data_IF_654097789148
#
_entry.id   IF_654097789148
#
_cell.length_a   1.000
_cell.length_b   1.000
_cell.length_c   1.000
_cell.angle_alpha   90.00
_cell.angle_beta   90.00
_cell.angle_gamma   90.00
#
_symmetry.space_group_name_H-M   'P 1'
#
loop_
_entity.id
_entity.type
_entity.pdbx_description
1 polymer ?
#
# COMPACT_ATOMS: atom_id res chain seq x y z
N UNK A 1 -8.77 2.38 -14.75
CA UNK A 1 -8.23 1.33 -14.73
C UNK A 1 -9.09 0.42 -14.73
N UNK A 2 -8.47 -0.89 -15.61
CA UNK A 2 -9.26 -2.26 -14.79
C UNK A 2 -8.73 -3.00 -14.35
N UNK A 3 -10.06 -3.52 -12.96
CA UNK A 3 -9.37 -4.25 -11.49
C UNK A 3 -8.09 -5.70 -12.23
N UNK A 4 -8.92 -6.10 -12.90
CA UNK A 4 -8.38 -7.38 -13.53
C UNK A 4 -7.02 -7.40 -14.11
N UNK A 5 -7.07 -5.76 -14.94
CA UNK A 5 -5.76 -5.92 -15.28
C UNK A 5 -4.31 -5.05 -14.46
N UNK A 6 -4.84 -4.42 -13.74
CA UNK A 6 -4.41 -4.44 -12.32
C UNK A 6 -3.73 -5.60 -11.53
N UNK A 7 -4.48 -6.30 -10.89
CA UNK A 7 -4.26 -7.85 -10.43
C UNK A 7 -3.19 -8.53 -11.25
N UNK A 8 -3.54 -8.69 -12.63
CA UNK A 8 -2.59 -9.50 -13.64
C UNK A 8 -1.04 -8.93 -13.83
N UNK A 9 -0.89 -7.58 -13.78
CA UNK A 9 0.50 -6.94 -13.50
C UNK A 9 1.35 -7.69 -12.64
N UNK A 10 1.08 -7.50 -11.64
CA UNK A 10 1.85 -8.59 -10.61
C UNK A 10 0.74 -9.10 -9.48
N UNK A 11 0.71 -10.06 -9.59
CA UNK A 11 -0.48 -10.79 -8.81
C UNK A 11 0.26 -10.63 -7.07
N UNK A 12 1.55 -11.33 -6.79
CA UNK A 12 2.03 -11.31 -5.55
C UNK A 12 2.05 -9.69 -5.17
N UNK A 13 2.70 -9.58 -5.41
CA UNK A 13 2.72 -7.75 -5.19
C UNK A 13 1.29 -7.14 -4.93
N UNK A 14 0.37 -7.39 -6.09
CA UNK A 14 -0.99 -7.39 -5.35
C UNK A 14 -1.39 -7.31 -4.13
N UNK A 15 -1.14 -8.81 -3.71
CA UNK A 15 -1.87 -9.84 -3.03
C UNK A 15 -1.01 -9.17 -1.66
N UNK A 16 0.37 -8.72 -1.53
CA UNK A 16 1.29 -8.21 -0.50
C UNK A 16 0.55 -6.55 -0.09
N UNK A 17 0.59 -6.07 -1.53
CA UNK A 17 -0.07 -4.79 -0.62
C UNK A 17 -1.90 -4.88 0.24
N UNK A 18 -2.43 -5.67 -0.61
CA UNK A 18 -3.69 -6.12 -0.02
C UNK A 18 -4.11 -6.50 1.80
N UNK A 19 -2.78 -7.29 1.79
CA UNK A 19 -2.55 -7.96 3.23
C UNK A 19 -2.05 -6.81 3.96
N UNK A 20 -1.22 -5.87 3.23
CA UNK A 20 -0.71 -4.17 3.85
C UNK A 20 -2.10 -3.55 4.76
N UNK A 21 -2.93 -3.26 3.64
CA UNK A 21 -4.23 -2.58 3.48
C UNK A 21 -4.83 -2.74 5.15
N UNK A 22 -4.57 -4.71 5.26
CA UNK A 22 -5.33 -4.87 6.32
C UNK A 22 -4.64 -4.61 7.94
N UNK A 23 -3.30 -4.95 7.70
CA UNK A 23 -2.30 -4.97 8.49
C UNK A 23 -2.38 -3.55 9.56
N UNK A 24 -1.99 -2.81 8.61
CA UNK A 24 -1.88 -1.06 8.74
C UNK A 24 -3.42 -0.68 9.94
N UNK A 25 -4.26 -0.94 9.74
CA UNK A 25 -5.21 -0.38 10.60
C UNK A 25 -5.36 -1.83 11.80
N UNK A 26 -5.60 -2.66 11.51
CA UNK A 26 -5.11 -3.38 12.49
C UNK A 26 -3.95 -3.17 13.58
N UNK A 27 -2.93 -2.72 13.37
CA UNK A 27 -1.81 -2.09 13.86
C UNK A 27 -2.37 -0.92 14.35
N UNK A 28 -2.64 0.01 14.31
CA UNK A 28 -3.46 1.22 14.44
C UNK A 28 -4.07 0.83 15.59
N UNK A 29 -5.29 0.44 15.25
CA UNK A 29 -6.62 -0.39 16.23
C UNK A 29 -5.74 -0.77 18.00
N UNK A 30 -4.85 -1.42 17.49
CA UNK A 30 -3.84 -2.08 18.89
C UNK A 30 -3.25 -1.07 19.25
N UNK A 31 -2.48 -0.36 18.77
CA UNK A 31 -1.50 0.83 19.71
C UNK A 31 -2.66 1.58 20.16
N UNK A 32 -3.94 2.02 19.71
CA UNK A 32 -5.15 2.54 20.53
C UNK A 32 -5.17 2.17 21.71
N UNK A 33 -5.48 0.71 21.83
CA UNK A 33 -5.17 0.15 23.18
C UNK A 33 -3.95 -0.10 23.93
N UNK A 34 -2.73 0.11 23.64
CA UNK A 34 -1.89 0.02 24.36
C UNK A 34 -1.29 1.72 24.56
N UNK A 35 -1.71 2.60 24.23
CA UNK A 35 -1.97 4.04 24.65
C UNK A 35 -2.83 4.27 25.89
N UNK A 36 -4.35 3.50 25.73
CA UNK A 36 -5.14 3.98 26.49
C UNK A 36 -4.66 3.13 27.96
N UNK A 37 -3.93 2.24 28.09
CA UNK A 37 -3.60 1.66 29.03
C UNK A 37 -2.69 2.31 29.68
N UNK A 38 -2.16 3.68 29.10
CA UNK A 38 -1.00 4.61 29.81
C UNK A 38 -1.83 5.12 31.20
N UNK A 39 -3.14 5.68 30.83
CA UNK A 39 -3.83 6.21 32.14
C UNK A 39 -3.53 5.59 33.19
N UNK A 40 -3.85 4.04 32.93
CA UNK A 40 -3.94 3.45 34.57
C UNK A 40 -2.79 2.85 35.03
N UNK A 41 -1.72 3.10 34.58
CA UNK A 41 -0.39 2.79 34.69
C UNK A 41 0.44 3.98 35.52
N UNK A 42 0.01 5.14 35.03
CA UNK A 42 0.39 6.62 35.47
C UNK A 42 -0.53 6.44 36.87
N UNK A 43 -1.83 6.66 36.56
CA UNK A 43 -2.39 6.15 38.35
C UNK A 43 -1.65 5.72 39.58
N UNK A 44 -1.33 4.49 38.72
CA UNK A 44 -0.35 3.50 39.61
C UNK A 44 0.84 3.86 40.61
N UNK A 45 1.07 4.87 39.47
CA UNK A 45 2.43 5.86 39.68
C UNK A 45 3.62 4.60 39.71
N UNK A 46 3.28 3.73 38.41
CA UNK A 46 4.08 2.73 38.12
C UNK A 46 5.32 3.10 36.88
N UNK A 47 6.31 3.90 37.14
CA UNK A 47 7.57 4.46 36.35
C UNK A 47 7.74 3.65 35.42
N UNK A 48 8.59 2.60 36.01
CA UNK A 48 8.92 1.41 35.11
C UNK A 48 7.93 0.81 34.10
N UNK A 49 6.72 0.53 34.42
CA UNK A 49 5.50 0.24 33.43
C UNK A 49 5.21 1.30 32.43
N UNK A 50 5.50 2.39 32.81
CA UNK A 50 5.05 3.82 32.30
C UNK A 50 6.12 3.92 31.18
N UNK A 51 7.61 3.51 31.13
CA UNK A 51 8.76 3.42 30.10
C UNK A 51 8.17 2.58 29.14
N UNK A 52 8.21 1.37 29.89
CA UNK A 52 7.88 -0.13 28.96
C UNK A 52 6.79 0.31 28.28
N UNK A 53 5.40 0.72 28.56
CA UNK A 53 3.73 0.49 27.63
C UNK A 53 4.56 1.86 26.18
N UNK A 54 5.36 3.38 26.29
CA UNK A 54 5.54 3.87 25.57
C UNK A 54 6.19 3.38 24.94
N UNK A 55 7.94 2.54 25.14
CA UNK A 55 8.50 1.78 24.14
C UNK A 55 7.91 0.94 23.02
N UNK A 56 6.92 0.56 24.04
CA UNK A 56 5.67 -0.69 22.73
C UNK A 56 5.45 0.10 21.88
N UNK A 57 4.54 1.36 22.47
CA UNK A 57 3.88 2.14 21.37
C UNK A 57 4.33 2.57 20.46
N UNK A 58 5.58 3.13 20.65
CA UNK A 58 6.69 3.92 19.62
C UNK A 58 6.84 2.09 18.76
N UNK A 59 7.17 1.07 19.15
CA UNK A 59 7.84 0.31 18.77
C UNK A 59 6.71 -0.18 17.56
N UNK A 60 5.60 -0.01 17.98
CA UNK A 60 4.23 -0.40 17.12
C UNK A 60 3.80 0.43 16.10
N UNK A 61 4.17 1.95 15.64
CA UNK A 61 4.21 2.89 15.33
C UNK A 61 5.54 3.09 14.31
N UNK A 62 6.51 2.49 14.83
CA UNK A 62 7.54 2.31 13.71
C UNK A 62 7.18 1.41 12.33
N UNK A 63 6.84 0.09 13.33
CA UNK A 63 6.17 -1.02 12.90
C UNK A 63 5.37 -0.75 11.65
N UNK A 64 4.13 0.57 11.85
CA UNK A 64 3.26 0.68 11.14
C UNK A 64 3.72 1.38 10.20
N UNK A 65 4.57 3.04 10.19
CA UNK A 65 5.29 3.32 9.45
C UNK A 65 5.79 2.54 8.37
N UNK A 66 6.80 1.84 8.66
CA UNK A 66 7.74 1.13 8.19
C UNK A 66 6.31 -0.31 6.88
N UNK A 67 5.41 -0.33 7.31
CA UNK A 67 4.45 -1.17 6.54
C UNK A 67 3.71 -0.30 5.90
N UNK A 68 3.48 0.77 6.19
CA UNK A 68 2.53 2.08 5.70
C UNK A 68 3.77 2.45 4.13
N UNK A 69 4.87 2.57 4.43
CA UNK A 69 5.67 3.47 3.50
C UNK A 69 5.77 2.05 2.45
N UNK A 70 5.94 0.76 2.74
CA UNK A 70 6.34 -0.41 1.96
C UNK A 70 4.86 -0.85 0.96
N UNK A 71 3.82 -0.24 1.60
CA UNK A 71 2.56 -0.89 0.42
C UNK A 71 2.21 0.28 -0.03
N UNK A 72 2.46 2.03 -0.05
CA UNK A 72 2.75 2.49 -0.84
C UNK A 72 3.64 2.59 -2.12
N UNK A 73 4.71 2.30 -1.93
CA UNK A 73 5.96 2.06 -2.72
C UNK A 73 5.02 0.60 -3.85
N UNK A 74 4.96 -0.22 -2.86
CA UNK A 74 4.33 -1.56 -3.71
C UNK A 74 3.25 -1.20 -4.87
N UNK A 75 2.27 -0.07 -4.37
CA UNK A 75 0.74 0.56 -4.93
C UNK A 75 1.63 1.43 -6.04
N UNK A 76 2.47 1.92 -6.39
CA UNK A 76 2.89 3.03 -6.99
C UNK A 76 3.77 2.40 -7.76
N UNK A 77 4.72 1.67 -8.15
CA UNK A 77 5.67 0.59 -8.70
C UNK A 77 4.15 -0.37 -9.21
N UNK A 78 3.19 -1.05 -9.06
CA UNK A 78 2.02 -1.40 -9.52
C UNK A 78 1.40 -0.58 -10.41
N UNK A 79 1.31 0.12 -10.25
CA UNK A 79 0.44 1.19 -11.06
C UNK A 79 1.51 1.97 -12.37
N UNK A 80 2.52 2.00 -11.95
CA UNK A 80 3.38 2.32 -13.33
C UNK A 80 3.96 1.40 -14.08
N UNK A 81 3.70 0.23 -13.46
CA UNK A 81 4.16 -1.06 -14.41
C UNK A 81 2.74 -1.58 -15.01
N UNK A 82 2.03 -1.42 -14.79
CA UNK A 82 0.32 -1.04 -15.71
C UNK A 82 0.44 -0.09 -16.45
N UNK A 83 0.58 1.36 -16.48
CA UNK A 83 0.86 2.38 -16.71
C UNK A 83 1.58 1.81 -18.55
N UNK A 84 2.76 0.98 -18.19
CA UNK A 84 3.86 0.68 -19.15
C UNK A 84 3.28 -0.09 -19.87
N UNK A 85 2.70 -1.28 -19.29
CA UNK A 85 2.09 -2.05 -20.00
C UNK A 85 0.80 -1.76 -21.17
N UNK A 86 0.04 -0.27 -20.56
CA UNK A 86 -0.58 0.14 -21.58
C UNK A 86 -0.16 1.07 -22.44
N UNK A 87 1.01 1.68 -22.67
CA UNK A 87 1.51 2.45 -23.13
C UNK A 87 2.71 1.37 -24.44
N UNK A 88 3.06 0.62 -23.80
CA UNK A 88 3.59 -0.75 -25.02
C UNK A 88 2.39 -1.04 -25.38
N UNK A 89 1.47 -1.53 -25.28
CA UNK A 89 0.61 -1.65 -26.10
C UNK A 89 -0.28 -0.79 -26.91
N UNK A 90 -0.52 0.33 -27.05
CA UNK A 90 -0.89 1.42 -27.82
C UNK A 90 0.64 1.43 -28.51
N UNK A 91 1.76 1.84 -28.73
CA UNK A 91 2.86 1.79 -29.50
C UNK A 91 2.83 0.61 -29.92
N UNK A 92 2.86 -0.44 -30.17
CA UNK A 92 3.13 -1.63 -30.93
C UNK A 92 1.41 -1.60 -31.92
N UNK A 93 0.17 -0.81 -30.79
CA UNK A 93 -1.03 -1.42 -31.75
C UNK A 93 -0.69 -0.44 -32.92
N UNK A 94 -0.25 1.11 -32.92
CA UNK A 94 -0.05 2.52 -33.82
C UNK A 94 0.88 2.23 -35.04
N UNK A 95 1.66 1.77 -34.23
CA UNK A 95 2.99 1.65 -35.19
C UNK A 95 3.71 0.40 -35.88
N UNK A 96 3.35 -0.57 -35.11
CA UNK A 96 3.79 -1.82 -35.64
C UNK A 96 2.84 -2.85 -35.86
N UNK A 97 1.82 -2.67 -35.91
CA UNK A 97 0.83 -3.47 -36.40
C UNK A 97 0.43 -3.38 -37.74
N UNK A 98 1.57 -2.70 -39.02
CA UNK A 98 1.17 -2.20 -40.10
C UNK A 98 -0.02 -2.11 -40.40
N UNK A 99 -1.10 -1.51 -39.80
CA UNK A 99 -2.28 -0.82 -40.26
C UNK A 99 -2.36 0.73 -40.12
N UNK A 100 -2.85 1.39 -41.22
CA UNK A 100 -3.13 2.81 -41.14
C UNK A 100 -4.45 2.82 -39.77
N UNK A 101 -4.38 3.62 -38.43
CA UNK A 101 -4.99 3.67 -38.04
C UNK A 101 -5.19 5.32 -37.95
N UNK A 102 -6.57 5.56 -37.92
CA UNK A 102 -6.90 7.33 -37.69
C UNK A 102 -6.61 7.44 -36.07
N UNK A 103 -6.38 9.01 -36.02
CA UNK A 103 -6.21 9.75 -34.83
C UNK A 103 -7.17 9.61 -33.83
N UNK A 104 -8.62 9.44 -34.48
CA UNK A 104 -9.53 8.89 -33.38
C UNK A 104 -9.71 7.69 -32.64
N UNK A 105 -9.16 6.95 -33.72
CA UNK A 105 -9.17 5.61 -32.82
C UNK A 105 -8.18 5.47 -31.49
N UNK A 106 -7.59 6.53 -31.25
CA UNK A 106 -6.75 6.58 -30.01
C UNK A 106 -6.86 6.82 -28.84
N UNK A 107 -8.40 7.45 -28.75
CA UNK A 107 -9.60 7.91 -28.03
C UNK A 107 -10.52 6.47 -27.39
N UNK A 108 -10.24 5.10 -28.25
CA UNK A 108 -11.14 3.90 -28.02
C UNK A 108 -10.32 2.80 -27.32
N UNK A 109 -9.53 3.06 -26.83
CA UNK A 109 -8.41 1.99 -25.65
C UNK A 109 -8.44 1.86 -24.28
#
# INVERSE_FOLDING_TARGET
MNLKAFIKTNPVRFWLTAIGWIIIPALSITNTYVVQEETNILLSRNWTKFILINVLAFLIMLVDYGVSALVDYQQQAQVQDLNDQVRDKIVKRYYYDGKKHTVAQMHRL
#
